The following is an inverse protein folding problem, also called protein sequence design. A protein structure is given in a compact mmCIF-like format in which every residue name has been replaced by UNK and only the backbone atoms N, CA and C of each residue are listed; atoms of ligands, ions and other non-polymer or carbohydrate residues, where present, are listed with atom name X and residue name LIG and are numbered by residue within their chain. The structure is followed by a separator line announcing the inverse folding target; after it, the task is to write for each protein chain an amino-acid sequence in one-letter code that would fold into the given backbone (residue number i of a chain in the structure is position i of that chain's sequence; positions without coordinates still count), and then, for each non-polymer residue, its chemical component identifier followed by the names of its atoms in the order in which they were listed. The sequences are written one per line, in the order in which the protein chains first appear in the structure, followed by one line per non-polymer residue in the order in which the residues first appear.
data_IF_555048011558
#
_entry.id   IF_555048011558
#
_cell.length_a   1.000
_cell.length_b   1.000
_cell.length_c   1.000
_cell.angle_alpha   90.00
_cell.angle_beta   90.00
_cell.angle_gamma   90.00
#
_symmetry.space_group_name_H-M   'P 1'
#
loop_
_entity.id
_entity.type
_entity.pdbx_description
1 polymer ?
#
# COMPACT_ATOMS: atom_id res chain seq x y z
N UNK A 1 -18.82 -12.21 -15.85
CA UNK A 1 -17.59 -11.38 -15.92
C UNK A 1 -17.32 -12.81 -14.01
N UNK A 2 -16.06 -13.45 -14.23
CA UNK A 2 -15.70 -15.07 -13.85
C UNK A 2 -15.58 -14.50 -12.19
N UNK A 3 -16.13 -15.10 -11.26
CA UNK A 3 -16.26 -15.18 -10.00
C UNK A 3 -14.31 -15.43 -9.27
N UNK A 4 -13.53 -16.02 -10.25
CA UNK A 4 -12.64 -16.12 -9.57
C UNK A 4 -11.34 -14.75 -10.26
N UNK A 5 -10.57 -14.05 -9.72
CA UNK A 5 -9.95 -13.11 -10.00
C UNK A 5 -8.23 -13.78 -10.27
N UNK A 6 -8.01 -13.82 -11.49
CA UNK A 6 -7.09 -14.27 -12.05
C UNK A 6 -5.67 -13.29 -12.02
N UNK A 7 -4.27 -13.30 -11.27
CA UNK A 7 -3.29 -12.26 -11.49
C UNK A 7 -2.71 -12.35 -12.79
N UNK A 8 -2.02 -11.25 -13.40
CA UNK A 8 -1.71 -10.98 -14.64
C UNK A 8 -0.13 -10.85 -14.07
N UNK A 9 0.57 -11.77 -14.85
CA UNK A 9 1.97 -12.09 -14.85
C UNK A 9 2.68 -10.87 -15.06
N UNK A 10 4.11 -10.37 -14.48
CA UNK A 10 4.51 -9.15 -14.31
C UNK A 10 5.24 -8.78 -15.83
N UNK A 11 5.31 -9.76 -16.48
CA UNK A 11 5.99 -9.59 -17.78
C UNK A 11 4.84 -8.75 -18.72
N UNK A 12 3.73 -9.52 -19.14
CA UNK A 12 2.57 -9.16 -19.66
C UNK A 12 2.01 -7.71 -18.59
N UNK A 13 2.18 -7.43 -17.78
CA UNK A 13 1.29 -6.36 -17.25
C UNK A 13 2.68 -4.90 -17.12
N UNK A 14 4.16 -5.19 -17.67
CA UNK A 14 5.05 -4.03 -18.62
C UNK A 14 4.66 -4.17 -19.73
N UNK A 15 4.46 -5.46 -20.80
CA UNK A 15 3.73 -4.70 -22.01
C UNK A 15 2.62 -3.90 -22.26
N UNK A 16 1.69 -4.39 -21.26
CA UNK A 16 0.39 -3.71 -21.40
C UNK A 16 0.88 -2.55 -20.72
N UNK A 17 1.35 -1.76 -19.81
CA UNK A 17 1.71 -0.82 -19.98
C UNK A 17 1.80 0.37 -20.70
N UNK A 18 3.37 -0.25 -21.15
CA UNK A 18 3.90 0.43 -22.22
C UNK A 18 3.42 0.50 -23.95
N UNK A 19 2.96 -0.99 -24.48
CA UNK A 19 2.28 -1.10 -25.50
C UNK A 19 1.14 0.14 -25.42
N UNK A 20 0.42 0.06 -24.24
CA UNK A 20 -1.15 1.14 -24.34
C UNK A 20 -0.45 2.41 -24.13
N UNK A 21 0.89 3.07 -23.54
CA UNK A 21 0.92 4.52 -23.44
C UNK A 21 1.75 4.90 -24.36
N UNK A 22 2.20 3.45 -25.33
CA UNK A 22 2.79 4.11 -26.55
C UNK A 22 1.84 4.18 -27.99
N UNK A 23 0.48 3.12 -27.92
CA UNK A 23 -0.37 3.74 -29.21
C UNK A 23 -1.36 4.74 -28.48
N UNK A 24 -1.75 5.00 -27.16
CA UNK A 24 -3.16 5.78 -26.82
C UNK A 24 -2.45 6.86 -25.80
N UNK A 25 -1.86 7.28 -25.45
CA UNK A 25 -1.15 7.88 -24.21
C UNK A 25 -1.75 7.65 -23.06
N UNK A 26 -1.95 6.54 -22.97
CA UNK A 26 -2.75 6.43 -21.45
C UNK A 26 -2.22 4.99 -20.74
N UNK A 27 -1.93 4.28 -19.61
CA UNK A 27 -2.04 3.56 -19.26
C UNK A 27 -3.44 3.04 -18.13
N UNK A 28 -3.91 2.31 -18.22
CA UNK A 28 -4.79 1.49 -17.73
C UNK A 28 -6.21 2.13 -17.98
N UNK A 29 -6.13 3.31 -18.71
CA UNK A 29 -7.41 4.09 -19.56
C UNK A 29 -7.31 5.33 -18.99
N UNK A 30 -6.07 5.65 -18.28
CA UNK A 30 -5.84 6.86 -17.38
C UNK A 30 -4.62 7.64 -18.76
N UNK A 31 -5.99 8.93 -18.97
CA UNK A 31 -4.36 9.47 -20.02
C UNK A 31 -3.71 10.24 -19.53
N UNK A 32 -2.86 10.59 -20.21
CA UNK A 32 -0.84 11.17 -19.94
C UNK A 32 -1.52 12.18 -18.88
N UNK A 33 -2.54 13.34 -19.36
CA UNK A 33 -2.35 14.70 -19.28
C UNK A 33 -3.35 14.68 -17.80
N UNK A 34 -3.90 13.29 -17.27
CA UNK A 34 -4.22 12.94 -16.45
C UNK A 34 -3.13 12.62 -14.94
N UNK A 35 -1.87 12.19 -15.23
CA UNK A 35 -0.89 11.86 -14.73
C UNK A 35 -0.42 13.18 -13.48
N UNK A 36 -0.63 13.21 -12.25
CA UNK A 36 -0.54 14.45 -11.41
C UNK A 36 1.05 14.32 -11.11
N UNK A 37 1.30 15.25 -11.15
CA UNK A 37 2.52 16.10 -10.81
C UNK A 37 2.77 16.49 -9.67
N UNK A 38 3.39 15.98 -8.87
CA UNK A 38 3.44 16.54 -7.22
C UNK A 38 4.13 17.73 -6.75
N UNK A 39 3.48 18.86 -6.18
CA UNK A 39 4.46 20.20 -5.71
C UNK A 39 4.78 19.56 -4.60
N UNK A 40 6.41 20.56 -4.90
CA UNK A 40 7.43 20.29 -4.13
C UNK A 40 7.09 20.71 -1.96
N UNK A 41 6.02 21.21 -2.21
CA UNK A 41 6.03 22.22 -0.66
C UNK A 41 4.68 21.08 -0.15
N UNK A 42 4.09 20.25 -0.86
CA UNK A 42 3.32 19.15 -0.14
C UNK A 42 4.02 17.59 -0.03
N UNK A 43 5.32 17.67 0.52
CA UNK A 43 5.68 16.41 0.52
C UNK A 43 5.96 16.16 2.36
N UNK A 44 5.28 14.77 2.74
CA UNK A 44 5.20 14.62 4.35
C UNK A 44 6.12 13.16 4.67
N UNK A 45 6.59 13.33 5.32
CA UNK A 45 7.18 12.30 6.63
C UNK A 45 6.57 11.68 7.24
N UNK A 46 6.61 10.24 7.08
CA UNK A 46 5.91 9.27 7.64
C UNK A 46 6.44 8.03 8.15
N UNK A 47 7.23 8.04 9.32
CA UNK A 47 7.62 6.83 9.62
C UNK A 47 9.50 6.74 9.60
N UNK A 48 10.48 7.74 9.15
CA UNK A 48 10.97 7.81 8.56
C UNK A 48 11.07 7.58 6.76
N UNK A 49 10.41 7.74 6.30
CA UNK A 49 10.39 7.59 4.65
C UNK A 49 9.17 9.37 4.41
N UNK A 50 9.61 9.11 2.84
CA UNK A 50 8.80 10.44 2.59
C UNK A 50 7.83 9.92 1.52
N UNK A 51 6.45 10.81 1.67
CA UNK A 51 5.62 10.88 0.43
C UNK A 51 5.59 12.28 -0.05
N UNK A 52 5.33 12.05 -1.45
CA UNK A 52 5.50 13.73 -2.36
C UNK A 52 4.31 13.98 -2.11
N UNK A 53 2.99 13.25 -1.92
CA UNK A 53 1.33 14.24 -1.28
C UNK A 53 1.30 13.36 -0.21
N UNK A 54 0.03 13.74 0.57
CA UNK A 54 -0.26 13.51 1.84
C UNK A 54 -1.55 12.57 1.62
N UNK A 55 -1.32 11.85 0.52
CA UNK A 55 -2.81 11.89 -0.05
C UNK A 55 -2.63 9.96 -0.65
N UNK A 56 -3.76 9.25 -0.68
CA UNK A 56 -3.09 7.51 -1.43
C UNK A 56 -4.38 6.86 -0.86
N UNK A 57 -4.28 5.48 -1.46
CA UNK A 57 -5.40 4.82 -1.08
C UNK A 57 -5.25 4.29 0.53
N UNK A 58 -6.73 4.07 0.88
CA UNK A 58 -6.97 2.98 2.01
C UNK A 58 -6.75 1.79 1.38
N UNK A 59 -6.79 0.85 2.73
CA UNK A 59 -6.70 -0.60 2.57
C UNK A 59 -8.49 -1.08 2.21
N UNK A 60 -8.08 -1.45 0.88
CA UNK A 60 -9.70 -2.25 0.32
C UNK A 60 -9.34 -2.52 -1.30
N UNK A 61 -10.29 -2.80 -1.84
CA UNK A 61 -10.35 -3.46 -3.32
C UNK A 61 -9.26 -2.36 -3.91
N UNK A 62 -9.48 -1.58 -4.01
CA UNK A 62 -8.58 -0.69 -5.01
C UNK A 62 -6.89 -0.70 -4.54
N UNK A 63 -6.47 -2.10 -3.37
CA UNK A 63 -4.88 -2.05 -3.18
C UNK A 63 -4.93 -3.01 -3.42
N UNK A 64 -5.64 -3.80 -4.03
CA UNK A 64 -5.23 -5.80 -3.98
C UNK A 64 -4.10 -6.11 -4.86
N UNK A 65 -5.03 -5.18 -6.59
CA UNK A 65 -4.34 -5.68 -7.78
C UNK A 65 -2.90 -4.22 -7.61
N UNK A 66 -2.10 -4.89 -8.63
CA UNK A 66 -0.74 -4.37 -9.14
C UNK A 66 -1.40 -2.89 -10.12
N UNK A 67 -2.13 -3.32 -10.97
CA UNK A 67 -2.71 -2.14 -11.70
C UNK A 67 -3.23 -1.05 -10.82
N UNK A 68 -4.37 -1.34 -9.99
CA UNK A 68 -5.11 -0.49 -9.25
C UNK A 68 -3.87 0.77 -8.36
N UNK A 69 -2.86 -0.05 -7.88
CA UNK A 69 -2.03 0.46 -7.15
C UNK A 69 -1.04 1.24 -7.65
N UNK A 70 -0.92 1.42 -9.11
CA UNK A 70 -0.15 1.68 -10.46
C UNK A 70 -1.33 3.21 -10.73
N UNK A 71 -2.52 2.55 -10.95
CA UNK A 71 -3.87 3.97 -11.42
C UNK A 71 -3.46 5.17 -10.24
N UNK A 72 -3.47 4.68 -9.07
CA UNK A 72 -3.57 5.24 -7.42
C UNK A 72 -2.26 6.30 -7.44
N UNK A 73 -1.30 5.81 -7.94
CA UNK A 73 -0.06 6.31 -8.07
C UNK A 73 0.35 7.28 -9.09
N UNK A 74 -0.22 6.70 -10.24
CA UNK A 74 -0.09 7.84 -11.59
C UNK A 74 -1.40 9.16 -11.53
N UNK A 75 -2.47 8.59 -10.48
CA UNK A 75 -3.31 9.95 -10.31
C UNK A 75 -2.52 10.81 -8.91
N UNK A 76 -1.83 10.53 -8.55
CA UNK A 76 -1.40 11.50 -7.13
C UNK A 76 -1.41 10.49 -5.81
N UNK A 77 -1.99 9.38 -5.70
CA UNK A 77 -1.32 8.55 -4.44
C UNK A 77 -0.48 8.44 -4.13
N UNK A 78 0.65 8.96 -3.16
CA UNK A 78 1.79 8.46 -2.45
C UNK A 78 1.86 7.30 -1.21
N UNK A 79 1.04 7.89 -0.37
CA UNK A 79 1.03 7.04 0.58
C UNK A 79 -0.16 5.86 0.27
N UNK A 80 0.09 4.38 0.22
CA UNK A 80 -0.35 3.53 -0.66
C UNK A 80 -0.61 2.38 1.00
N UNK A 81 -1.53 2.24 1.28
CA UNK A 81 -2.20 1.01 2.46
C UNK A 81 -2.63 0.69 1.82
N UNK A 82 -1.83 -0.97 1.99
CA UNK A 82 -2.00 -2.22 1.36
C UNK A 82 -3.35 -2.52 1.49
N UNK A 83 -4.07 -3.84 0.59
CA UNK A 83 -5.44 -4.88 1.25
C UNK A 83 -4.95 -5.38 2.58
N UNK A 84 -5.95 -5.20 3.36
CA UNK A 84 -5.48 -6.27 4.84
C UNK A 84 -5.47 -7.52 3.98
N UNK A 85 -4.94 -8.03 4.73
CA UNK A 85 -4.33 -9.30 4.58
C UNK A 85 -4.75 -10.23 5.91
N UNK A 86 -5.39 -11.55 6.00
CA UNK A 86 -5.96 -12.24 7.20
C UNK A 86 -5.19 -13.90 6.64
N UNK A 87 -5.35 -14.86 7.93
CA UNK A 87 -4.80 -16.08 8.11
C UNK A 87 -5.89 -16.45 7.40
N UNK A 88 -7.69 -16.52 7.23
CA UNK A 88 -8.35 -16.60 6.30
C UNK A 88 -8.53 -16.25 5.30
N UNK A 89 -7.57 -16.89 4.06
CA UNK A 89 -7.14 -16.61 2.94
C UNK A 89 -7.89 -16.91 1.86
N UNK A 90 -8.95 -18.07 2.01
CA UNK A 90 -9.82 -19.39 1.16
C UNK A 90 -11.28 -19.27 1.50
N UNK A 91 -11.87 -18.03 2.20
CA UNK A 91 -13.09 -17.89 1.87
C UNK A 91 -14.27 -18.03 0.92
N UNK A 92 -15.34 -18.96 1.18
CA UNK A 92 -16.02 -18.87 -0.23
C UNK A 92 -17.03 -17.49 0.42
N UNK A 93 -17.24 -16.77 -0.36
CA UNK A 93 -18.33 -15.82 -0.08
C UNK A 93 -19.53 -15.50 -0.67
N UNK A 94 -20.22 -15.13 -0.75
CA UNK A 94 -21.52 -14.82 -1.46
C UNK A 94 -21.05 -13.55 -2.03
N UNK A 95 -21.48 -13.45 -3.55
CA UNK A 95 -20.95 -11.81 -4.50
C UNK A 95 -22.67 -11.35 -5.20
N UNK A 96 -22.61 -10.38 -4.66
CA UNK A 96 -21.71 -9.31 -4.67
C UNK A 96 -21.59 -8.77 -3.29
N UNK A 97 -20.19 -9.07 -2.88
CA UNK A 97 -19.65 -9.00 -1.31
C UNK A 97 -19.28 -7.26 -1.04
N UNK A 98 -20.07 -6.51 -2.12
CA UNK A 98 -19.43 -5.07 -1.75
C UNK A 98 -21.47 -4.76 -2.29
N UNK A 99 -21.90 -3.89 -1.76
CA UNK A 99 -23.30 -3.16 -2.36
C UNK A 99 -22.53 -1.71 -2.29
N UNK A 100 -22.56 -1.31 -3.56
CA UNK A 100 -22.04 0.29 -4.13
C UNK A 100 -23.32 0.62 -4.34
N UNK A 101 -24.71 0.53 -3.83
CA UNK A 101 -25.69 1.88 -4.42
C UNK A 101 -25.72 2.99 -3.62
N UNK A 102 -25.75 2.79 -2.98
CA UNK A 102 -26.10 4.26 -1.75
C UNK A 102 -24.60 4.72 -1.12
N UNK A 103 -24.51 4.03 0.51
CA UNK A 103 -23.30 4.55 1.19
C UNK A 103 -22.27 3.72 1.33
N UNK A 104 -21.99 2.74 -0.06
CA UNK A 104 -21.34 1.06 -0.11
C UNK A 104 -20.68 0.83 0.79
N UNK A 105 -21.32 -0.28 1.33
CA UNK A 105 -21.60 -1.39 2.43
C UNK A 105 -20.83 -2.26 1.78
N UNK A 106 -19.47 -2.94 2.73
CA UNK A 106 -19.22 -4.09 2.82
C UNK A 106 -20.30 -5.46 3.28
N UNK A 107 -20.69 -5.96 2.52
CA UNK A 107 -21.89 -7.39 2.95
C UNK A 107 -21.12 -8.12 3.74
N UNK A 108 -19.97 -8.79 3.71
CA UNK A 108 -19.30 -9.47 3.92
C UNK A 108 -17.77 -9.41 4.07
N UNK A 109 -16.58 -10.31 4.53
CA UNK A 109 -15.44 -10.04 4.00
C UNK A 109 -14.97 -9.83 2.71
N UNK A 110 -13.84 -9.26 2.47
CA UNK A 110 -13.76 -9.28 1.51
C UNK A 110 -12.19 -9.43 0.61
N UNK A 111 -11.73 -10.70 1.04
CA UNK A 111 -10.25 -11.08 0.57
C UNK A 111 -10.11 -11.74 -0.58
N UNK A 112 -10.13 -11.10 -1.72
CA UNK A 112 -9.97 -12.47 -2.62
C UNK A 112 -8.98 -13.41 -3.39
N UNK A 113 -7.63 -12.65 -2.91
CA UNK A 113 -6.18 -12.92 -2.89
C UNK A 113 -6.03 -13.79 -1.27
N UNK A 114 -5.21 -14.88 -2.01
CA UNK A 114 -4.05 -15.77 -0.66
C UNK A 114 -3.39 -14.85 -0.50
N UNK A 115 -2.09 -14.68 0.38
CA UNK A 115 -1.45 -14.32 1.12
C UNK A 115 -0.56 -14.34 0.02
N UNK A 116 -0.14 -15.27 -0.58
CA UNK A 116 1.06 -15.52 -1.41
C UNK A 116 0.56 -14.87 -3.19
N UNK A 117 -1.29 -14.48 -3.59
CA UNK A 117 -1.21 -13.54 -4.78
C UNK A 117 -1.00 -12.12 -4.46
N UNK A 118 -1.57 -11.73 -3.24
CA UNK A 118 -1.31 -10.73 -2.69
C UNK A 118 -0.36 -9.91 -2.37
N UNK A 119 1.01 -10.80 -1.87
CA UNK A 119 2.37 -10.35 -2.00
C UNK A 119 2.69 -10.39 -3.40
N UNK A 120 2.55 -10.91 -4.19
CA UNK A 120 3.14 -11.40 -5.79
C UNK A 120 2.57 -10.22 -6.48
N UNK A 121 1.44 -9.93 -6.33
CA UNK A 121 0.70 -7.89 -7.12
C UNK A 121 1.28 -6.76 -6.11
N UNK A 122 1.59 -7.11 -4.66
CA UNK A 122 2.87 -6.19 -4.09
C UNK A 122 4.14 -5.97 -4.55
N UNK A 123 4.70 -7.01 -5.24
CA UNK A 123 5.93 -6.98 -5.76
C UNK A 123 6.06 -6.68 -7.21
N UNK A 124 4.81 -7.12 -7.55
CA UNK A 124 4.66 -6.21 -9.28
C UNK A 124 4.59 -5.07 -9.22
N UNK A 125 3.66 -4.77 -8.72
CA UNK A 125 3.56 -3.14 -8.13
C UNK A 125 4.43 -2.14 -7.90
N UNK A 126 5.77 -3.12 -6.94
CA UNK A 126 6.75 -2.31 -6.41
C UNK A 126 8.04 -2.02 -7.46
N UNK A 127 7.97 -3.08 -8.12
CA UNK A 127 9.06 -2.83 -9.37
C UNK A 127 8.40 -2.33 -10.35
N UNK A 128 7.14 -2.29 -10.58
CA UNK A 128 6.74 -1.13 -11.79
C UNK A 128 6.63 0.23 -11.75
N UNK A 129 6.38 0.44 -10.12
CA UNK A 129 6.28 1.86 -10.01
C UNK A 129 7.51 2.24 -9.36
N UNK A 130 9.03 1.62 -9.44
CA UNK A 130 10.18 2.35 -9.31
C UNK A 130 10.42 2.65 -10.70
N UNK A 131 10.06 1.87 -11.70
CA UNK A 131 10.76 1.92 -13.25
C UNK A 131 9.85 3.27 -13.74
N UNK A 132 8.47 3.35 -13.52
CA UNK A 132 7.35 4.14 -14.17
C UNK A 132 7.54 5.79 -13.10
N UNK A 133 8.53 5.73 -12.09
CA UNK A 133 9.36 7.10 -11.72
C UNK A 133 10.89 7.44 -12.74
N UNK A 134 11.12 6.12 -13.23
CA UNK A 134 12.03 6.81 -14.17
C UNK A 134 11.46 7.38 -15.38
N UNK A 135 10.81 6.67 -15.77
CA UNK A 135 9.84 7.09 -17.25
C UNK A 135 9.03 8.37 -17.14
N UNK A 136 8.31 8.25 -16.04
CA UNK A 136 7.06 9.74 -15.94
C UNK A 136 8.06 10.38 -14.30
N UNK A 137 8.87 11.45 -14.74
CA UNK A 137 9.44 12.02 -13.22
C UNK A 137 8.50 12.92 -12.56
N UNK A 138 7.28 12.10 -12.17
CA UNK A 138 6.31 13.01 -11.38
C UNK A 138 6.48 12.54 -9.94
N UNK A 139 8.21 12.83 -9.76
CA UNK A 139 8.86 12.44 -8.28
C UNK A 139 9.21 14.01 -7.96
N UNK A 140 9.40 15.00 -6.78
CA UNK A 140 9.82 15.91 -6.55
C UNK A 140 11.23 15.54 -5.89
N UNK A 141 11.98 14.59 -5.86
CA UNK A 141 13.31 14.13 -5.28
C UNK A 141 13.84 12.98 -6.47
N UNK A 142 14.82 13.85 -6.99
CA UNK A 142 15.22 12.32 -8.15
C UNK A 142 15.54 11.48 -7.77
N UNK A 143 16.40 11.24 -6.46
CA UNK A 143 17.50 9.80 -5.55
C UNK A 143 16.42 9.18 -4.97
N UNK A 144 15.12 9.49 -4.07
CA UNK A 144 14.35 8.83 -3.74
C UNK A 144 12.79 8.45 -3.82
N UNK A 145 12.51 7.77 -3.75
CA UNK A 145 11.07 7.40 -4.28
C UNK A 145 10.27 7.98 -3.27
N UNK A 146 9.03 8.24 -4.47
CA UNK A 146 7.91 8.90 -4.26
C UNK A 146 7.08 8.90 -3.08
N UNK A 147 6.09 7.50 -2.99
CA UNK A 147 5.49 6.76 -2.26
C UNK A 147 6.39 6.33 -1.13
N UNK A 148 5.32 5.44 -0.71
CA UNK A 148 5.25 4.58 0.56
C UNK A 148 4.30 3.29 0.72
N UNK A 149 4.77 2.45 0.90
CA UNK A 149 3.68 1.45 0.74
C UNK A 149 3.37 0.91 2.54
N UNK A 150 2.51 0.71 3.07
CA UNK A 150 1.88 0.64 4.55
C UNK A 150 1.67 -0.77 4.56
N UNK A 151 1.65 -2.21 4.72
CA UNK A 151 1.21 -3.00 4.77
C UNK A 151 0.05 -2.78 5.95
N UNK A 152 -1.46 -3.61 5.29
CA UNK A 152 -2.27 -3.70 6.34
C UNK A 152 -2.25 -5.58 6.37
N UNK A 153 -2.64 -5.66 8.19
CA UNK A 153 -2.80 -7.25 8.28
C UNK A 153 -3.91 -6.76 8.90
N UNK A 154 -4.95 -7.78 9.67
CA UNK A 154 -6.02 -8.06 10.54
C UNK A 154 -6.09 -9.13 10.91
N UNK A 155 -7.11 -9.64 11.58
CA UNK A 155 -7.44 -11.02 12.52
C UNK A 155 -6.71 -10.76 14.04
N UNK A 156 -6.68 -11.82 14.70
CA UNK A 156 -6.48 -11.80 16.34
C UNK A 156 -4.27 -12.36 16.50
N UNK A 157 -3.83 -12.21 17.32
CA UNK A 157 -2.55 -12.03 17.31
C UNK A 157 -2.07 -13.80 16.93
N UNK A 158 -3.17 -14.64 17.46
CA UNK A 158 -2.80 -16.15 16.76
C UNK A 158 -2.54 -16.23 15.86
N UNK A 159 -3.52 -15.59 14.75
CA UNK A 159 -3.46 -16.28 13.50
C UNK A 159 -2.70 -15.57 12.59
N UNK A 160 -2.03 -13.97 13.36
CA UNK A 160 -0.59 -13.08 12.68
C UNK A 160 0.66 -14.11 12.76
N UNK A 161 0.66 -14.73 13.97
CA UNK A 161 1.78 -15.75 14.12
C UNK A 161 1.88 -16.82 13.27
N UNK A 162 0.69 -17.00 12.59
CA UNK A 162 0.81 -18.14 12.01
C UNK A 162 1.58 -18.61 10.63
N UNK A 163 2.69 -19.15 10.50
CA UNK A 163 3.82 -19.44 9.54
C UNK A 163 2.95 -18.50 8.01
N UNK A 164 2.20 -18.58 7.56
CA UNK A 164 1.46 -17.88 6.63
C UNK A 164 1.53 -16.69 6.49
N UNK A 165 1.19 -16.24 7.58
CA UNK A 165 1.22 -14.86 7.79
C UNK A 165 2.70 -14.29 8.10
N UNK A 166 3.79 -15.00 9.06
CA UNK A 166 4.87 -14.98 9.39
C UNK A 166 5.84 -14.47 8.04
N UNK A 167 5.45 -15.63 6.93
CA UNK A 167 6.07 -15.66 6.00
C UNK A 167 5.23 -14.57 4.66
N UNK A 168 4.14 -14.05 4.66
CA UNK A 168 4.21 -12.57 4.23
C UNK A 168 4.88 -11.71 4.91
N UNK A 169 4.42 -11.11 6.22
CA UNK A 169 4.89 -10.18 6.97
C UNK A 169 6.44 -10.11 6.69
N UNK A 170 6.99 -11.13 6.50
CA UNK A 170 8.92 -11.00 6.74
C UNK A 170 9.03 -10.98 5.05
N UNK A 171 8.70 -11.47 4.27
CA UNK A 171 8.85 -11.28 2.42
C UNK A 171 8.03 -9.48 2.13
N UNK A 172 7.40 -9.00 3.18
CA UNK A 172 7.26 -7.10 2.75
C UNK A 172 8.00 -6.56 3.49
N UNK A 173 9.01 -7.07 4.43
CA UNK A 173 10.02 -6.70 5.23
C UNK A 173 11.10 -6.78 5.08
N UNK A 174 11.41 -8.00 4.63
CA UNK A 174 12.78 -7.99 3.12
C UNK A 174 12.67 -9.33 2.84
N UNK A 175 12.36 -8.78 0.88
CA UNK A 175 11.87 -9.90 -0.26
C UNK A 175 13.49 -10.40 -0.80
N UNK A 176 14.43 -9.94 0.30
CA UNK A 176 15.64 -9.91 -0.84
C UNK A 176 15.74 -11.74 -1.05
N UNK A 177 15.97 -12.59 -0.28
CA UNK A 177 15.83 -13.73 -0.24
C UNK A 177 15.14 -14.70 -0.80
N UNK A 178 13.88 -13.53 -1.36
CA UNK A 178 12.59 -14.32 -1.98
C UNK A 178 12.84 -14.51 -3.75
N UNK A 179 12.88 -15.97 -3.74
CA UNK A 179 13.20 -16.26 -5.46
C UNK A 179 11.96 -15.36 -6.59
N UNK A 180 11.26 -15.45 -6.25
CA UNK A 180 10.31 -13.92 -7.22
C UNK A 180 11.24 -12.74 -7.66
N UNK A 181 11.57 -12.19 -6.18
CA UNK A 181 12.13 -10.89 -5.86
C UNK A 181 13.28 -10.74 -6.63
N UNK A 182 14.40 -12.02 -7.00
CA UNK A 182 15.21 -12.29 -8.22
C UNK A 182 14.97 -12.13 -9.48
N UNK A 183 13.66 -12.83 -9.54
CA UNK A 183 13.39 -13.47 -10.74
C UNK A 183 12.55 -11.91 -11.36
N UNK A 184 11.51 -11.13 -10.80
CA UNK A 184 11.20 -9.83 -11.17
C UNK A 184 12.64 -8.35 -11.39
N UNK A 185 13.42 -9.07 -10.64
CA UNK A 185 14.81 -7.96 -10.71
C UNK A 185 15.04 -8.27 -12.01
N UNK A 186 15.26 -9.28 -12.77
CA UNK A 186 16.20 -10.07 -13.80
C UNK A 186 15.10 -9.90 -15.08
N UNK A 187 14.19 -9.97 -15.09
CA UNK A 187 13.19 -9.08 -15.81
C UNK A 187 12.65 -8.01 -16.12
N UNK A 188 13.35 -7.59 -14.95
CA UNK A 188 13.18 -5.58 -15.36
C UNK A 188 14.48 -5.43 -15.46
N UNK A 189 15.69 -5.86 -15.81
CA UNK A 189 16.77 -5.59 -16.00
C UNK A 189 16.94 -6.29 -17.57
N UNK A 190 16.12 -7.33 -18.51
CA UNK A 190 15.93 -7.50 -19.46
C UNK A 190 15.25 -6.84 -20.61
N UNK A 191 14.40 -5.83 -19.42
CA UNK A 191 13.71 -5.06 -20.58
C UNK A 191 14.49 -3.35 -20.04
N UNK A 192 15.39 -3.30 -19.18
CA UNK A 192 16.33 -2.16 -19.46
C UNK A 192 17.47 -2.30 -20.61
N UNK A 193 17.62 -3.59 -20.75
CA UNK A 193 18.52 -4.21 -21.83
C UNK A 193 18.28 -3.81 -23.29
N UNK A 194 16.81 -3.91 -23.40
CA UNK A 194 16.22 -3.65 -24.27
C UNK A 194 16.08 -2.10 -25.25
N UNK A 195 17.59 -2.14 -26.37
CA UNK A 195 17.36 -1.03 -27.15
C UNK A 195 16.29 -0.43 -27.35
N UNK A 196 15.55 -1.14 -28.23
CA UNK A 196 14.14 -0.77 -28.66
C UNK A 196 13.15 -0.39 -27.81
N UNK A 197 13.02 -0.92 -26.97
CA UNK A 197 12.28 -0.43 -25.42
C UNK A 197 13.04 0.90 -24.64
N UNK A 198 13.86 1.21 -24.64
CA UNK A 198 14.48 2.27 -24.10
C UNK A 198 14.50 3.10 -25.11
N UNK A 199 14.29 3.26 -26.32
CA UNK A 199 14.36 3.98 -27.42
C UNK A 199 13.23 3.92 -27.55
N UNK A 200 11.28 3.62 -26.96
CA UNK A 200 10.32 4.02 -27.28
C UNK A 200 10.07 4.38 -25.99
N UNK A 201 10.71 5.18 -24.94
CA UNK A 201 10.13 5.28 -24.07
C UNK A 201 9.79 7.04 -24.28
N UNK A 202 9.40 8.16 -23.12
CA UNK A 202 8.74 9.02 -23.65
C UNK A 202 10.15 9.77 -23.69
N UNK A 203 10.17 11.48 -23.91
CA UNK A 203 11.05 12.02 -24.04
C UNK A 203 11.36 12.89 -22.94
N UNK A 204 10.21 12.81 -21.67
CA UNK A 204 10.62 13.00 -20.03
C UNK A 204 11.12 12.03 -19.43
N UNK A 205 11.29 10.79 -19.86
CA UNK A 205 12.28 10.10 -19.21
C UNK A 205 13.73 9.89 -19.31
N UNK A 206 13.82 9.82 -17.66
CA UNK A 206 15.17 9.66 -16.91
C UNK A 206 16.14 8.57 -17.31
N UNK A 207 17.06 8.72 -18.71
CA UNK A 207 17.64 7.83 -19.31
C UNK A 207 18.82 7.53 -18.14
N UNK A 208 19.13 8.28 -17.55
CA UNK A 208 20.92 8.13 -16.71
C UNK A 208 20.17 7.06 -15.91
N UNK A 209 18.85 7.44 -14.87
CA UNK A 209 18.52 6.40 -13.87
C UNK A 209 17.91 5.71 -14.01
N UNK A 210 17.77 5.02 -15.23
CA UNK A 210 17.57 3.46 -16.11
C UNK A 210 18.51 2.67 -16.06
N UNK A 211 19.93 3.13 -15.84
CA UNK A 211 20.86 2.32 -15.37
C UNK A 211 21.17 1.61 -14.14
N UNK A 212 21.37 0.72 -14.10
CA UNK A 212 21.10 -0.79 -12.96
C UNK A 212 20.35 -0.32 -12.06
N UNK A 213 18.74 0.17 -12.72
CA UNK A 213 17.72 0.28 -11.67
C UNK A 213 17.40 -0.89 -11.49
N UNK A 214 17.57 -1.88 -11.99
CA UNK A 214 16.96 -3.28 -11.32
C UNK A 214 17.04 -3.64 -10.24
N UNK A 215 19.03 -3.04 -9.76
CA UNK A 215 20.18 -3.74 -8.81
C UNK A 215 19.27 -2.86 -7.84
N UNK A 216 18.81 -1.49 -7.95
CA UNK A 216 18.73 -0.22 -7.34
C UNK A 216 17.34 -0.49 -6.44
N UNK A 217 16.54 -1.05 -7.40
CA UNK A 217 15.22 -1.72 -6.52
C UNK A 217 15.30 -2.47 -4.97
N UNK A 218 14.99 -1.60 -4.05
CA UNK A 218 15.05 -2.13 -2.76
C UNK A 218 14.33 -3.40 -2.14
N UNK A 219 14.89 -4.13 -2.04
CA UNK A 219 14.33 -6.03 -1.12
C UNK A 219 13.50 -4.97 0.18
N UNK A 220 13.51 -4.22 0.91
CA UNK A 220 12.64 -3.61 1.68
C UNK A 220 11.31 -3.26 1.33
N UNK A 221 9.95 -3.63 1.12
CA UNK A 221 8.66 -2.99 0.64
C UNK A 221 8.58 -2.02 1.68
N UNK A 222 8.51 -2.30 2.95
CA UNK A 222 7.63 -1.36 3.89
C UNK A 222 8.74 -1.27 5.03
N UNK A 223 8.10 -0.27 5.84
CA UNK A 223 8.58 0.03 6.97
C UNK A 223 7.41 0.39 7.87
N UNK A 224 6.21 0.08 7.66
CA UNK A 224 4.83 0.56 8.56
C UNK A 224 3.71 -0.63 8.30
N UNK A 225 3.55 -0.32 9.17
CA UNK A 225 2.07 -2.06 9.16
C UNK A 225 0.63 -1.22 10.00
N UNK A 226 -0.23 -1.35 9.54
CA UNK A 226 -1.86 -0.98 9.74
C UNK A 226 -2.60 -2.19 10.26
N UNK A 227 -2.55 -2.22 11.27
CA UNK A 227 -3.90 -3.31 12.41
C UNK A 227 -4.82 -2.64 11.90
N UNK A 228 -6.08 -3.71 11.14
CA UNK A 228 -6.91 -3.36 10.92
C UNK A 228 -7.64 -4.53 12.15
N UNK A 229 -8.71 -3.91 12.78
CA UNK A 229 -9.60 -4.05 14.44
C UNK A 229 -10.66 -4.90 13.60
N UNK A 230 -10.66 -6.49 14.01
CA UNK A 230 -12.00 -7.07 13.99
C UNK A 230 -12.77 -5.94 14.68
N UNK A 231 -14.35 -6.56 14.17
CA UNK A 231 -15.66 -6.14 15.05
C UNK A 231 -15.48 -6.56 16.49
N UNK A 232 -15.76 -5.72 17.49
CA UNK A 232 -15.49 -5.92 19.12
C UNK A 232 -14.29 -6.90 19.11
N UNK A 233 -13.09 -6.36 18.90
CA UNK A 233 -12.11 -7.17 19.17
C UNK A 233 -11.48 -6.35 20.06
N UNK A 234 -11.03 -6.87 21.55
CA UNK A 234 -10.50 -6.49 22.69
C UNK A 234 -9.35 -5.68 22.86
N UNK A 235 -9.35 -5.07 23.65
CA UNK A 235 -8.36 -3.73 23.39
C UNK A 235 -6.86 -4.15 23.94
N UNK A 236 -6.97 -5.25 24.84
CA UNK A 236 -5.93 -5.85 25.18
C UNK A 236 -5.11 -6.94 23.85
N UNK A 237 -6.38 -7.53 23.46
CA UNK A 237 -5.59 -8.05 21.77
C UNK A 237 -5.01 -6.96 20.74
N UNK A 238 -5.67 -6.25 20.63
CA UNK A 238 -5.14 -4.87 20.02
C UNK A 238 -4.10 -4.49 20.82
N UNK A 239 -3.71 -4.27 21.62
CA UNK A 239 -2.50 -3.98 22.53
C UNK A 239 -1.58 -4.82 22.39
N UNK A 240 -1.72 -6.66 22.46
CA UNK A 240 -0.66 -7.52 22.05
C UNK A 240 -0.31 -7.26 20.60
N UNK A 241 -1.40 -7.48 20.07
CA UNK A 241 -0.16 -7.00 18.27
C UNK A 241 0.16 -6.08 17.98
N UNK A 242 -0.32 -4.75 18.78
CA UNK A 242 0.59 -3.71 19.08
C UNK A 242 2.01 -4.31 19.16
N UNK A 243 1.91 -4.35 20.57
CA UNK A 243 3.58 -4.72 21.06
C UNK A 243 4.11 -5.88 19.95
N UNK A 244 3.46 -6.88 20.03
CA UNK A 244 4.22 -8.16 18.86
C UNK A 244 4.85 -7.26 17.89
N UNK A 245 4.77 -6.48 17.27
CA UNK A 245 4.60 -5.60 15.61
C UNK A 245 6.13 -4.75 16.01
N UNK A 246 5.51 -3.97 17.21
CA UNK A 246 6.80 -2.97 17.61
C UNK A 246 7.68 -3.48 18.01
N UNK A 247 7.58 -4.53 19.19
CA UNK A 247 8.85 -5.18 19.32
C UNK A 247 9.56 -6.57 18.95
N UNK A 248 8.83 -7.05 18.43
CA UNK A 248 9.57 -8.81 17.78
C UNK A 248 9.69 -8.40 15.73
N UNK A 249 8.66 -7.80 15.65
CA UNK A 249 9.16 -7.70 14.09
C UNK A 249 9.38 -5.84 13.75
N UNK A 250 9.95 -5.17 14.50
CA UNK A 250 10.03 -3.75 14.92
C UNK A 250 9.82 -2.97 13.90
N UNK A 251 8.07 -2.89 13.16
CA UNK A 251 7.45 -1.98 12.49
C UNK A 251 6.69 -1.10 13.17
N UNK A 252 7.08 0.17 12.74
CA UNK A 252 6.04 1.08 13.00
C UNK A 252 4.41 1.02 12.61
N UNK A 253 3.87 0.98 13.67
CA UNK A 253 2.25 0.14 13.77
C UNK A 253 1.44 1.57 14.09
N UNK A 254 0.40 1.49 12.88
CA UNK A 254 -1.09 2.27 13.06
C UNK A 254 -2.03 1.10 13.65
N UNK A 255 -2.94 1.87 14.22
CA UNK A 255 -4.44 1.24 14.71
C UNK A 255 -5.30 1.59 13.68
N UNK A 256 -6.05 1.20 13.13
CA UNK A 256 -7.46 1.14 12.53
C UNK A 256 -8.36 0.77 13.14
N UNK A 257 -8.93 2.06 14.04
CA UNK A 257 -10.35 1.82 15.05
C UNK A 257 -11.73 1.43 14.46
N UNK A 258 -12.30 0.59 14.74
CA UNK A 258 -13.70 0.25 14.31
C UNK A 258 -14.49 0.93 15.32
N UNK A 259 -15.88 1.13 14.96
CA UNK A 259 -16.53 2.39 15.40
C UNK A 259 -16.79 2.62 16.72
N UNK A 260 -17.29 1.39 17.44
CA UNK A 260 -17.43 1.98 18.83
C UNK A 260 -17.21 2.65 19.72
N UNK A 261 -17.39 3.68 19.98
CA UNK A 261 -17.17 5.15 20.36
C UNK A 261 -16.48 4.82 21.85
N UNK A 262 -17.11 3.62 22.49
CA UNK A 262 -16.37 2.97 23.84
C UNK A 262 -15.08 2.55 24.06
N UNK A 263 -14.60 1.81 22.93
CA UNK A 263 -13.80 0.84 22.72
C UNK A 263 -12.44 1.88 22.16
N UNK A 264 -12.58 3.21 21.38
CA UNK A 264 -11.90 3.93 21.09
C UNK A 264 -11.73 4.95 22.26
N UNK A 265 -12.52 5.23 23.39
CA UNK A 265 -12.47 5.95 24.84
C UNK A 265 -11.20 5.20 25.57
N UNK A 266 -11.41 4.11 25.63
CA UNK A 266 -10.82 3.49 26.59
C UNK A 266 -9.43 3.28 25.80
N UNK A 267 -8.99 2.67 24.79
CA UNK A 267 -7.70 2.50 24.05
C UNK A 267 -6.91 3.92 24.35
N UNK A 268 -7.57 5.09 23.38
CA UNK A 268 -7.01 6.45 23.51
C UNK A 268 -6.36 6.93 24.91
N UNK A 269 -6.92 6.48 26.31
CA UNK A 269 -6.91 6.98 27.36
C UNK A 269 -6.03 5.80 28.16
N UNK A 270 -5.28 4.56 27.48
CA UNK A 270 -4.34 3.74 28.33
C UNK A 270 -3.34 4.80 28.10
N UNK A 271 -2.34 4.45 29.61
CA UNK A 271 -1.42 5.26 29.27
C UNK A 271 -0.07 4.65 29.00
N UNK A 272 -0.03 4.10 27.61
CA UNK A 272 0.82 3.03 26.97
C UNK A 272 1.53 3.60 25.66
N UNK A 273 3.08 2.97 25.75
CA UNK A 273 3.53 3.49 24.54
C UNK A 273 2.77 3.15 23.13
N UNK A 274 1.77 2.76 22.77
CA UNK A 274 0.83 2.79 21.90
C UNK A 274 -0.40 3.47 21.68
N UNK A 275 -0.68 3.69 22.79
CA UNK A 275 -1.87 5.06 22.78
C UNK A 275 -1.21 6.69 22.34
N UNK A 276 0.59 6.86 22.60
CA UNK A 276 1.23 7.99 22.13
C UNK A 276 1.29 7.79 20.94
N UNK A 277 1.36 7.27 20.35
CA UNK A 277 1.68 7.00 18.75
C UNK A 277 0.63 7.44 17.89
N UNK A 278 -0.72 7.29 18.25
CA UNK A 278 -2.15 7.42 18.15
C UNK A 278 -2.32 8.91 18.30
N UNK A 279 -2.07 9.43 19.74
CA UNK A 279 -2.00 11.07 19.81
C UNK A 279 -1.19 11.58 19.28
N UNK A 280 -0.31 11.66 18.35
CA UNK A 280 0.28 12.94 17.89
C UNK A 280 -0.28 12.95 16.33
N UNK A 281 -1.01 12.34 15.78
CA UNK A 281 -1.68 12.68 14.30
C UNK A 281 -3.20 13.89 14.82
N UNK A 282 -3.89 13.12 16.14
CA UNK A 282 -4.53 13.96 16.33
C UNK A 282 -4.90 15.52 17.05
N UNK A 283 -3.79 14.95 18.03
CA UNK A 283 -3.63 16.63 18.45
C UNK A 283 -3.00 17.71 18.21
N UNK A 284 -2.19 18.00 16.53
CA UNK A 284 -1.71 18.64 16.30
C UNK A 284 -2.39 19.36 15.01
N UNK A 285 -3.72 19.09 15.21
CA UNK A 285 -5.00 20.43 14.16
C UNK A 285 -5.67 20.38 15.16
N UNK A 286 -6.24 20.12 16.59
CA UNK A 286 -7.17 20.67 16.95
C UNK A 286 -6.92 21.69 18.08
N UNK A 287 -5.65 21.79 18.49
CA UNK A 287 -4.99 22.86 19.38
C UNK A 287 -5.37 24.22 18.84
N UNK A 288 -5.92 25.01 18.43
CA UNK A 288 -6.04 26.17 17.53
C UNK A 288 -7.62 26.86 17.55
N UNK A 289 -8.06 25.33 17.42
CA UNK A 289 -10.18 26.32 17.52
C UNK A 289 -10.87 25.15 18.28
N UNK A 290 -11.01 25.68 19.31
CA UNK A 290 -12.67 25.50 20.26
C UNK A 290 -12.36 25.59 21.71
N UNK A 291 -11.91 27.11 22.09
CA UNK A 291 -12.53 27.36 23.07
C UNK A 291 -13.99 27.76 22.61
N UNK A 292 -14.84 27.76 23.89
CA UNK A 292 -16.58 28.06 23.72
C UNK A 292 -17.24 26.59 22.50
N UNK A 293 -17.60 26.33 23.40
CA UNK A 293 -18.74 25.70 23.28
C UNK A 293 -19.33 24.01 23.40
N UNK A 294 -19.10 24.26 24.88
CA UNK A 294 -19.28 22.39 25.71
C UNK A 294 -20.93 22.08 25.78
N UNK A 295 -21.01 21.26 24.36
CA UNK A 295 -22.20 20.08 24.29
C UNK A 295 -21.73 19.69 22.51
N UNK A 296 -21.79 18.42 22.55
CA UNK A 296 -21.90 17.47 21.39
C UNK A 296 -22.79 16.64 21.62
N UNK A 297 -24.54 17.01 20.61
CA UNK A 297 -25.20 15.87 20.74
C UNK A 297 -24.89 15.37 19.31
N UNK A 298 -25.25 13.58 19.14
CA UNK A 298 -24.51 12.93 18.38
C UNK A 298 -24.37 12.75 16.84
#
# INVERSE_FOLDING_TARGET
MGDIMRPVPFEELLTRIFDEYQSQRTIFGIPEQQFYTPQAQRSIGVFGESCATPLGPAAGPHTQLAQNIITAWLTGGRFIELKTVQILDRLELEKPCIDAEDECFNTEWSTEFTLKKAWDEYLKAWFTLHLLEQVFPLGTHKESKSFIFNMSVGYNLDGIKQPPMQEFIDNMMDASAHPKFAQYRDTLNRWLQNRTFIDSLPTCARKDGLDNLAQRVPARLVQGVTLSTMHGCPPDEIEAICRYMLTEKNLNTFVKLNRPCSAIRAFARSSTPAASAISALAKRRLTTTLRSTGRWRC
#
